data_IF_382438799325
#
_entry.id   IF_382438799325
#
_cell.length_a   1.000
_cell.length_b   1.000
_cell.length_c   1.000
_cell.angle_alpha   90.00
_cell.angle_beta   90.00
_cell.angle_gamma   90.00
#
_symmetry.space_group_name_H-M   'P 1'
#
loop_
_entity.id
_entity.type
_entity.pdbx_description
1 polymer ?
#
# COMPACT_ATOMS: atom_id res chain seq x y z
N UNK A 1 -32.17 -42.00 -37.06
CA UNK A 1 -32.46 -41.46 -38.34
C UNK A 1 -31.83 -39.86 -38.09
N UNK A 2 -30.11 -40.03 -38.82
CA UNK A 2 -29.48 -39.44 -39.63
C UNK A 2 -30.87 -38.50 -40.38
N UNK A 3 -30.20 -37.62 -40.50
CA UNK A 3 -28.94 -37.09 -41.64
C UNK A 3 -28.05 -35.84 -40.98
N UNK A 4 -26.86 -35.78 -40.70
CA UNK A 4 -26.01 -35.25 -41.83
C UNK A 4 -25.72 -34.35 -42.52
N UNK A 5 -25.74 -32.69 -42.57
CA UNK A 5 -24.89 -32.40 -43.21
C UNK A 5 -23.84 -31.28 -42.46
N UNK A 6 -22.57 -31.53 -43.48
CA UNK A 6 -20.98 -30.82 -43.21
C UNK A 6 -20.90 -30.45 -44.41
N UNK A 7 -20.61 -29.20 -44.46
CA UNK A 7 -19.22 -28.63 -45.09
C UNK A 7 -18.03 -28.03 -44.86
N UNK A 8 -17.11 -28.72 -45.50
CA UNK A 8 -15.75 -28.57 -45.31
C UNK A 8 -14.81 -28.09 -46.37
N UNK A 9 -14.91 -26.88 -46.19
CA UNK A 9 -14.39 -26.19 -46.85
C UNK A 9 -13.24 -24.89 -46.24
N UNK A 10 -12.19 -25.26 -46.09
CA UNK A 10 -10.80 -24.91 -46.84
C UNK A 10 -9.98 -23.85 -47.01
N UNK A 11 -9.29 -23.30 -45.99
CA UNK A 11 -7.70 -22.50 -46.55
C UNK A 11 -8.09 -20.96 -46.45
N UNK A 12 -7.26 -20.26 -45.70
CA UNK A 12 -6.57 -19.48 -45.97
C UNK A 12 -6.62 -18.21 -45.04
N UNK A 13 -5.44 -17.46 -44.58
CA UNK A 13 -5.43 -16.13 -44.12
C UNK A 13 -5.10 -15.93 -42.64
N UNK A 14 -3.98 -16.43 -42.13
CA UNK A 14 -3.24 -15.56 -41.06
C UNK A 14 -3.60 -13.95 -41.20
N UNK A 15 -4.52 -13.76 -39.81
CA UNK A 15 -4.53 -12.28 -39.89
C UNK A 15 -4.40 -12.16 -38.08
N UNK A 16 -3.06 -11.86 -37.92
CA UNK A 16 -2.53 -10.82 -37.29
C UNK A 16 -2.93 -11.27 -35.41
N UNK A 17 -2.53 -11.81 -34.68
CA UNK A 17 -2.82 -11.07 -32.78
C UNK A 17 -3.06 -9.31 -32.84
N UNK A 18 -3.51 -8.78 -32.64
CA UNK A 18 -3.73 -7.62 -32.21
C UNK A 18 -5.13 -7.02 -30.80
N UNK A 19 -4.88 -7.81 -30.29
CA UNK A 19 -5.62 -8.23 -28.92
C UNK A 19 -5.04 -7.48 -27.97
N UNK A 20 -5.14 -6.26 -27.79
CA UNK A 20 -4.72 -5.07 -27.25
C UNK A 20 -4.38 -5.18 -26.02
N UNK A 21 -3.19 -4.88 -25.45
CA UNK A 21 -2.64 -4.14 -24.03
C UNK A 21 -3.52 -3.68 -23.77
N UNK A 22 -4.87 -3.36 -22.83
CA UNK A 22 -5.08 -2.60 -22.00
C UNK A 22 -3.86 -2.23 -21.37
N UNK A 23 -2.96 -1.30 -21.46
CA UNK A 23 -2.19 -0.38 -20.64
C UNK A 23 -3.13 -0.31 -19.42
N UNK A 24 -2.90 -0.82 -18.21
CA UNK A 24 -3.23 -0.56 -16.99
C UNK A 24 -3.10 1.08 -16.70
N UNK A 25 -4.29 1.80 -16.48
CA UNK A 25 -4.27 3.20 -16.30
C UNK A 25 -2.98 3.39 -15.51
N UNK A 26 -1.63 3.77 -15.73
CA UNK A 26 -0.58 4.59 -14.93
C UNK A 26 -1.90 5.86 -14.17
N UNK A 27 -2.08 4.96 -12.76
CA UNK A 27 -2.49 5.71 -11.85
C UNK A 27 -1.24 6.81 -11.61
N UNK A 28 -1.74 7.78 -12.03
CA UNK A 28 -0.94 9.38 -12.11
C UNK A 28 -0.87 9.14 -10.59
N UNK A 29 0.52 10.16 -10.15
CA UNK A 29 0.90 10.01 -8.65
C UNK A 29 0.00 11.17 -8.36
N UNK A 30 -0.94 10.74 -7.49
CA UNK A 30 -1.46 11.93 -6.98
C UNK A 30 -0.91 13.36 -6.62
N UNK A 31 -1.04 14.20 -7.81
CA UNK A 31 -0.11 15.26 -7.52
C UNK A 31 -0.59 15.99 -6.41
N UNK A 32 0.56 16.88 -6.21
CA UNK A 32 0.68 17.54 -4.56
C UNK A 32 -0.22 18.59 -4.45
N UNK A 33 -1.53 19.11 -5.05
CA UNK A 33 -2.41 19.63 -4.34
C UNK A 33 -3.47 18.31 -3.47
N UNK A 34 -2.85 18.59 -2.31
CA UNK A 34 -3.76 18.46 -1.40
C UNK A 34 -4.77 16.99 -1.40
N UNK A 35 -3.85 16.20 -0.33
CA UNK A 35 -4.11 14.75 -0.02
C UNK A 35 -5.56 14.85 0.47
N UNK A 36 -6.58 14.55 -0.08
CA UNK A 36 -7.74 14.23 0.68
C UNK A 36 -8.75 13.18 0.27
N UNK A 37 -9.19 12.48 0.88
CA UNK A 37 -10.11 11.38 0.61
C UNK A 37 -10.71 11.37 -0.80
N UNK A 38 -10.99 12.34 -1.66
CA UNK A 38 -11.77 12.31 -2.49
C UNK A 38 -11.07 13.49 -3.61
N UNK A 39 -9.63 13.29 -3.59
CA UNK A 39 -8.56 13.08 -4.78
C UNK A 39 -7.89 12.10 -4.79
N UNK A 40 -7.89 11.32 -3.73
CA UNK A 40 -7.62 9.80 -3.96
C UNK A 40 -8.00 8.83 -5.19
N UNK A 41 -6.88 8.37 -5.76
CA UNK A 41 -7.51 6.94 -6.85
C UNK A 41 -8.51 6.47 -6.54
N UNK A 42 -9.14 5.42 -7.28
CA UNK A 42 -10.46 5.03 -6.95
C UNK A 42 -10.17 3.74 -6.35
N UNK A 43 -9.10 3.02 -6.52
CA UNK A 43 -8.50 2.18 -5.97
C UNK A 43 -8.30 2.29 -4.26
N UNK A 44 -7.61 3.52 -4.05
CA UNK A 44 -6.93 3.85 -2.56
C UNK A 44 -8.52 4.45 -2.12
N UNK A 45 -9.41 4.93 -2.29
CA UNK A 45 -10.60 5.29 -1.96
C UNK A 45 -11.59 4.00 -1.57
N UNK A 46 -11.65 2.58 -2.34
CA UNK A 46 -12.30 1.73 -1.63
C UNK A 46 -11.36 0.84 -0.72
N UNK A 47 -9.96 0.88 -1.10
CA UNK A 47 -9.34 0.69 0.10
C UNK A 47 -9.41 1.02 1.64
N UNK A 48 -9.41 2.71 1.58
CA UNK A 48 -9.42 3.17 3.15
C UNK A 48 -10.62 3.77 3.28
N UNK A 49 -11.78 3.53 2.59
CA UNK A 49 -13.27 4.49 2.81
C UNK A 49 -13.56 4.14 3.81
N UNK A 50 -13.63 2.72 4.73
CA UNK A 50 -14.17 2.66 5.98
C UNK A 50 -13.50 2.93 6.96
N UNK A 51 -12.02 2.30 7.02
CA UNK A 51 -10.92 3.29 7.85
C UNK A 51 -11.11 5.13 7.97
N UNK A 52 -11.67 5.35 6.93
CA UNK A 52 -11.51 6.48 6.74
C UNK A 52 -12.55 7.34 7.51
N UNK A 53 -14.40 6.62 7.22
CA UNK A 53 -15.46 7.10 7.47
C UNK A 53 -15.77 6.56 8.82
N UNK A 54 -15.05 6.04 9.86
CA UNK A 54 -14.72 5.33 11.16
C UNK A 54 -13.83 6.23 12.12
N UNK A 55 -12.95 7.02 11.46
CA UNK A 55 -12.26 8.21 12.25
C UNK A 55 -12.72 9.40 12.23
N UNK A 56 -13.46 9.41 10.70
CA UNK A 56 -14.52 10.69 10.64
C UNK A 56 -15.63 10.76 11.76
N UNK A 57 -16.36 10.00 11.94
CA UNK A 57 -17.53 9.56 12.44
C UNK A 57 -16.57 9.91 13.96
N UNK A 58 -15.58 9.38 14.65
CA UNK A 58 -15.27 9.17 16.25
C UNK A 58 -14.16 10.11 16.80
N UNK A 59 -13.25 10.82 15.68
CA UNK A 59 -11.99 11.53 15.68
C UNK A 59 -12.18 12.53 15.01
N UNK A 60 -13.04 12.94 14.13
CA UNK A 60 -13.63 13.76 13.46
C UNK A 60 -12.21 14.10 12.21
N UNK A 61 -12.61 15.28 11.73
CA UNK A 61 -12.14 15.49 10.10
C UNK A 61 -10.61 15.51 10.22
N UNK A 62 -9.75 16.42 11.18
CA UNK A 62 -8.99 16.79 11.47
C UNK A 62 -7.91 15.08 11.71
N UNK A 63 -8.35 14.44 12.08
CA UNK A 63 -7.64 12.80 12.64
C UNK A 63 -7.98 12.10 11.44
N UNK A 64 -9.37 12.09 10.52
CA UNK A 64 -8.98 11.13 9.49
C UNK A 64 -7.95 11.80 8.26
N UNK A 65 -8.19 13.31 8.20
CA UNK A 65 -7.04 13.35 7.18
C UNK A 65 -5.85 13.72 7.16
N UNK A 66 -5.15 13.55 8.69
CA UNK A 66 -4.42 13.20 8.73
C UNK A 66 -3.60 11.83 8.60
N UNK A 67 -4.38 10.80 9.30
CA UNK A 67 -4.29 9.69 9.11
C UNK A 67 -3.93 9.53 7.75
N UNK A 68 -5.02 9.72 6.73
CA UNK A 68 -5.50 9.71 5.08
C UNK A 68 -3.78 9.94 4.82
N UNK A 69 -3.02 11.08 4.91
CA UNK A 69 -2.15 11.39 4.52
C UNK A 69 -0.63 10.72 4.99
N UNK A 70 -0.68 10.14 6.10
CA UNK A 70 0.10 8.64 6.73
C UNK A 70 0.24 7.57 6.08
N UNK A 71 -1.06 6.96 5.31
CA UNK A 71 -0.97 6.29 4.77
C UNK A 71 -0.74 6.02 3.34
N UNK A 72 -1.61 6.86 2.64
CA UNK A 72 -2.13 7.05 1.08
C UNK A 72 -0.72 7.75 0.42
N UNK A 73 -0.31 9.17 0.99
CA UNK A 73 -0.28 10.44 0.61
C UNK A 73 1.46 10.81 0.72
N UNK A 74 2.31 9.75 1.47
CA UNK A 74 3.68 9.80 2.69
C UNK A 74 4.46 9.15 1.49
N UNK A 75 5.64 9.93 1.40
CA UNK A 75 6.72 10.08 0.39
C UNK A 75 7.54 8.83 1.21
N UNK A 76 8.22 7.85 0.02
CA UNK A 76 8.73 6.77 0.97
C UNK A 76 9.93 7.56 1.82
N UNK A 77 10.31 8.37 1.94
CA UNK A 77 11.20 9.32 2.66
C UNK A 77 10.85 9.81 3.90
N UNK A 78 9.59 9.95 3.86
CA UNK A 78 8.95 10.95 5.34
C UNK A 78 8.43 9.60 6.48
N UNK A 79 8.03 8.08 5.07
CA UNK A 79 7.92 6.80 6.08
C UNK A 79 8.76 6.29 6.76
N UNK A 80 9.97 6.74 5.84
CA UNK A 80 11.49 5.93 6.39
C UNK A 80 11.60 7.14 7.86
N UNK A 81 11.53 8.20 7.67
CA UNK A 81 12.09 9.12 8.98
C UNK A 81 11.29 9.05 9.95
N UNK A 82 9.97 8.67 9.87
CA UNK A 82 9.23 8.33 10.90
C UNK A 82 9.18 7.37 11.55
N UNK A 83 9.98 5.63 10.88
CA UNK A 83 10.47 4.83 11.17
C UNK A 83 11.96 4.57 11.33
N UNK A 84 12.73 5.62 11.42
CA UNK A 84 13.67 6.11 11.90
C UNK A 84 13.89 6.10 13.90
N UNK A 85 14.96 5.59 14.02
CA UNK A 85 15.47 5.79 15.85
C UNK A 85 15.54 6.95 16.20
N UNK A 86 15.27 7.17 17.26
CA UNK A 86 15.35 8.37 17.83
C UNK A 86 15.59 8.12 19.00
N UNK A 87 16.54 9.08 19.23
CA UNK A 87 17.90 9.59 20.78
C UNK A 87 16.65 9.78 21.70
N UNK A 88 16.73 9.82 23.10
CA UNK A 88 16.61 10.06 24.82
C UNK A 88 15.96 11.50 23.88
N UNK A 89 16.44 12.11 23.17
CA UNK A 89 15.54 13.86 22.92
C UNK A 89 14.90 13.93 22.12
N UNK A 90 13.86 12.94 21.27
CA UNK A 90 13.40 12.82 20.59
C UNK A 90 13.46 13.06 18.92
N UNK A 91 15.39 13.15 18.74
CA UNK A 91 16.00 13.57 17.45
C UNK A 91 15.87 12.12 17.04
N UNK A 92 15.87 12.19 15.39
CA UNK A 92 16.63 11.01 14.63
C UNK A 92 18.16 10.61 15.49
N UNK A 93 18.64 9.60 15.29
CA UNK A 93 20.01 9.52 15.62
C UNK A 93 20.97 9.55 14.40
N UNK A 94 21.95 9.74 15.03
CA UNK A 94 23.37 10.28 13.44
C UNK A 94 23.60 8.60 12.91
N UNK A 95 23.85 7.84 14.53
CA UNK A 95 24.53 6.44 13.97
C UNK A 95 23.13 5.16 14.94
N UNK A 96 23.34 4.16 14.06
CA UNK A 96 22.53 3.26 14.58
C UNK A 96 23.11 2.33 14.74
N UNK A 97 22.67 1.19 15.53
CA UNK A 97 23.18 -0.42 15.99
C UNK A 97 21.77 -1.13 16.09
N UNK A 98 22.34 -2.38 15.25
CA UNK A 98 21.03 -3.61 15.47
C UNK A 98 20.89 -4.15 17.18
N UNK A 99 20.11 -4.34 18.03
CA UNK A 99 20.24 -5.04 18.85
C UNK A 99 19.36 -6.00 19.29
N UNK A 100 19.55 -7.02 19.23
CA UNK A 100 18.48 -8.38 19.83
C UNK A 100 17.37 -7.88 21.03
N UNK A 101 16.26 -7.54 20.66
CA UNK A 101 15.16 -6.98 21.71
C UNK A 101 14.00 -8.49 21.81
N UNK A 102 13.94 -8.89 23.20
CA UNK A 102 12.99 -10.17 23.64
C UNK A 102 11.48 -9.22 23.99
N UNK A 103 10.51 -9.87 22.99
CA UNK A 103 9.27 -9.77 22.95
C UNK A 103 8.62 -11.01 23.39
N UNK A 104 7.85 -9.91 24.44
CA UNK A 104 6.54 -11.24 25.53
C UNK A 104 5.91 -11.74 24.50
N UNK A 105 5.95 -12.68 24.98
CA UNK A 105 4.48 -14.11 23.82
C UNK A 105 3.30 -13.13 25.10
N UNK A 106 2.11 -12.87 24.60
CA UNK A 106 0.81 -12.82 24.97
C UNK A 106 0.03 -14.06 24.54
N UNK A 107 -0.76 -14.46 26.22
CA UNK A 107 -1.49 -15.65 25.77
C UNK A 107 -0.92 -17.09 26.04
N UNK A 108 0.10 -17.53 26.73
CA UNK A 108 1.11 -18.06 26.82
C UNK A 108 2.45 -18.81 26.04
N UNK A 109 2.25 -17.93 24.98
CA UNK A 109 3.72 -18.12 24.09
C UNK A 109 4.77 -18.12 24.17
N UNK A 110 5.48 -18.59 23.76
CA UNK A 110 7.34 -18.64 24.15
C UNK A 110 7.68 -16.82 23.59
N UNK A 111 8.50 -16.60 24.56
CA UNK A 111 9.64 -15.59 24.55
C UNK A 111 9.81 -15.39 22.89
N UNK A 112 10.21 -14.58 22.14
CA UNK A 112 10.48 -14.57 21.20
C UNK A 112 11.72 -13.14 21.06
N UNK A 113 12.83 -13.67 20.61
CA UNK A 113 13.92 -12.85 20.02
C UNK A 113 14.18 -11.77 18.77
N UNK A 114 13.86 -10.64 18.56
CA UNK A 114 13.76 -9.90 16.87
C UNK A 114 15.04 -8.67 17.35
N UNK A 115 15.82 -8.98 16.24
CA UNK A 115 16.61 -7.59 15.86
C UNK A 115 15.94 -6.16 15.37
N UNK A 116 16.21 -5.16 16.48
CA UNK A 116 15.80 -4.22 16.65
C UNK A 116 17.04 -3.09 16.42
N UNK A 117 17.01 -1.83 15.37
CA UNK A 117 17.74 -0.69 15.20
C UNK A 117 17.37 0.39 16.51
N UNK A 118 18.58 0.29 16.88
CA UNK A 118 18.65 1.55 18.37
C UNK A 118 19.80 2.66 18.13
N UNK A 119 19.58 3.79 18.73
CA UNK A 119 20.70 4.41 18.21
C UNK A 119 21.61 3.96 19.21
N UNK A 120 23.07 4.39 18.72
CA UNK A 120 24.41 4.03 19.02
C UNK A 120 25.28 5.38 18.83
N UNK A 121 24.49 6.41 19.36
CA UNK A 121 25.29 7.77 19.49
C UNK A 121 25.30 8.07 20.95
#
# INVERSE_FOLDING_TARGET
MRHRCIPLLLLGGCTLLAGALMGAPEALPASAGECRFETLSAEDQRRYRSRYNRRLRNDGRAVAERWLRDQACSTPEERAARRAPRGRDGRPCTRTRVEMRVTPGFGGEAMSMAPVTVCAD
#
